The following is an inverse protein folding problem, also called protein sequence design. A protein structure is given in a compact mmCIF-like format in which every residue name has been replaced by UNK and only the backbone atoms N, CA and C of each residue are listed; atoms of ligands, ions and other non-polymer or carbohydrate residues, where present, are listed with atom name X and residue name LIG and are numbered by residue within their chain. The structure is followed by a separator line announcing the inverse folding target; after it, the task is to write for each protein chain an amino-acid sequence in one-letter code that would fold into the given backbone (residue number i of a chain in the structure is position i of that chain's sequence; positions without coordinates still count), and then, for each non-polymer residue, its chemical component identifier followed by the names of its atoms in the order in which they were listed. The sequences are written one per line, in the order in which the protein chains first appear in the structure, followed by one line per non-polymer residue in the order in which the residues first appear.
data_IF_549475327400
#
_entry.id   IF_549475327400
#
_cell.length_a   1.000
_cell.length_b   1.000
_cell.length_c   1.000
_cell.angle_alpha   90.00
_cell.angle_beta   90.00
_cell.angle_gamma   90.00
#
_symmetry.space_group_name_H-M   'P 1'
#
loop_
_entity.id
_entity.type
_entity.pdbx_description
1 polymer ?
#
# COMPACT_ATOMS: atom_id res chain seq x y z
N UNK A 1 35.98 -6.28 9.21
CA UNK A 1 35.13 -5.97 8.38
C UNK A 1 34.86 -4.19 8.40
N UNK A 2 35.48 -3.62 7.42
CA UNK A 2 35.46 -2.42 7.48
C UNK A 2 33.85 -1.79 7.24
N UNK A 3 33.09 -0.84 8.28
CA UNK A 3 32.38 -0.08 8.39
C UNK A 3 31.65 0.52 6.79
N UNK A 4 32.97 1.00 6.05
CA UNK A 4 33.23 1.77 4.91
C UNK A 4 32.94 0.67 3.80
N UNK A 5 33.11 -0.84 3.97
CA UNK A 5 32.62 -1.43 2.77
C UNK A 5 31.28 -1.53 2.87
N UNK A 6 30.29 -1.29 3.73
CA UNK A 6 28.81 -2.02 4.13
C UNK A 6 27.78 -0.52 3.26
N UNK A 7 28.23 0.66 3.56
CA UNK A 7 27.52 1.75 2.68
C UNK A 7 27.42 1.33 1.03
N UNK A 8 28.44 0.75 0.51
CA UNK A 8 28.07 0.25 -1.14
C UNK A 8 27.62 -1.12 -1.08
N UNK A 9 27.74 -1.76 -0.38
CA UNK A 9 27.11 -2.88 -0.18
C UNK A 9 25.32 -2.51 -0.30
N UNK A 10 24.99 -1.59 0.88
CA UNK A 10 23.66 -1.49 0.77
C UNK A 10 23.10 -0.76 -0.29
N UNK A 11 24.05 0.15 -0.52
CA UNK A 11 23.72 0.84 -1.96
C UNK A 11 23.30 0.21 -2.73
N UNK A 12 24.26 -0.78 -3.27
CA UNK A 12 24.00 -2.13 -4.39
C UNK A 12 22.68 -3.02 -4.22
N UNK A 13 22.80 -3.32 -3.06
CA UNK A 13 21.44 -4.23 -2.75
C UNK A 13 20.25 -3.06 -3.07
N UNK A 14 19.98 -2.02 -2.60
CA UNK A 14 18.91 -0.83 -2.88
C UNK A 14 18.78 -0.88 -4.40
N UNK A 15 19.46 -0.79 -4.97
CA UNK A 15 20.01 -0.70 -6.60
C UNK A 15 18.97 -2.20 -7.06
N UNK A 16 19.67 -3.52 -6.63
CA UNK A 16 19.05 -4.61 -7.05
C UNK A 16 17.74 -4.48 -6.75
N UNK A 17 17.42 -4.26 -4.97
CA UNK A 17 15.91 -4.16 -5.06
C UNK A 17 14.98 -3.20 -5.57
N UNK A 18 15.45 -2.15 -6.12
CA UNK A 18 15.11 -1.15 -7.17
C UNK A 18 14.68 -2.17 -8.52
N UNK A 19 15.63 -3.28 -8.89
CA UNK A 19 15.26 -3.59 -10.49
C UNK A 19 14.90 -5.01 -10.48
N UNK A 20 14.74 -5.43 -9.35
CA UNK A 20 13.37 -6.50 -8.95
C UNK A 20 11.89 -5.95 -9.00
N UNK A 21 12.05 -4.65 -8.30
CA UNK A 21 10.78 -3.87 -8.34
C UNK A 21 9.93 -3.73 -9.94
N UNK A 22 10.66 -3.15 -10.05
CA UNK A 22 10.48 -2.28 -11.80
C UNK A 22 10.49 -3.38 -13.14
N UNK A 23 11.15 -4.85 -12.51
CA UNK A 23 11.32 -5.74 -13.31
C UNK A 23 10.11 -6.37 -13.43
N UNK A 24 9.41 -6.47 -12.12
CA UNK A 24 8.08 -7.11 -11.84
C UNK A 24 6.92 -7.92 -12.84
N UNK A 25 6.80 -8.46 -13.02
CA UNK A 25 5.83 -9.18 -14.14
C UNK A 25 6.09 -9.24 -15.32
N UNK A 26 7.57 -9.03 -16.30
CA UNK A 26 8.39 -8.80 -16.90
C UNK A 26 8.87 -10.71 -17.27
N UNK A 27 8.96 -11.29 -18.62
CA UNK A 27 9.33 -12.49 -19.06
C UNK A 27 10.80 -12.46 -17.75
N UNK A 28 10.47 -13.57 -16.70
CA UNK A 28 11.21 -13.92 -15.84
C UNK A 28 13.20 -13.87 -16.95
N UNK A 29 13.13 -14.25 -18.24
CA UNK A 29 14.37 -14.08 -18.82
C UNK A 29 15.20 -12.18 -18.72
N UNK A 30 14.20 -12.01 -19.26
CA UNK A 30 14.36 -10.56 -19.57
C UNK A 30 14.66 -9.36 -17.92
N UNK A 31 13.85 -10.12 -17.24
CA UNK A 31 14.18 -9.82 -15.50
C UNK A 31 15.68 -10.34 -14.95
N UNK A 32 15.90 -11.42 -15.39
CA UNK A 32 17.13 -11.60 -14.98
C UNK A 32 18.35 -11.46 -15.60
N UNK A 33 18.33 -11.51 -16.88
CA UNK A 33 19.19 -10.43 -17.66
C UNK A 33 19.70 -9.02 -17.13
N UNK A 34 18.71 -8.35 -16.89
CA UNK A 34 18.52 -7.01 -16.70
C UNK A 34 19.64 -6.80 -15.26
N UNK A 35 19.01 -7.67 -14.52
CA UNK A 35 19.62 -8.16 -13.22
C UNK A 35 21.31 -7.88 -12.88
N UNK A 36 21.61 -9.17 -13.87
CA UNK A 36 22.79 -9.56 -14.10
C UNK A 36 23.54 -8.10 -14.80
N UNK A 37 23.38 -7.27 -15.95
CA UNK A 37 23.83 -6.24 -16.25
C UNK A 37 23.38 -5.12 -15.20
N UNK A 38 22.84 -5.19 -14.59
CA UNK A 38 23.04 -4.02 -13.38
C UNK A 38 23.93 -4.93 -12.56
N UNK A 39 23.79 -5.81 -12.02
CA UNK A 39 25.01 -6.26 -11.21
C UNK A 39 26.34 -6.37 -11.90
N UNK A 40 27.11 -6.64 -12.88
CA UNK A 40 27.99 -6.06 -13.37
C UNK A 40 28.62 -4.55 -13.72
N UNK A 41 27.13 -3.61 -14.11
CA UNK A 41 27.55 -2.38 -14.09
C UNK A 41 28.12 -2.05 -12.59
N UNK A 42 27.57 -2.53 -11.58
CA UNK A 42 27.71 -1.93 -9.77
C UNK A 42 28.88 -2.26 -9.58
N UNK A 43 29.72 -3.65 -10.14
CA UNK A 43 30.67 -4.29 -9.94
C UNK A 43 31.40 -3.52 -9.95
N UNK A 44 31.78 -3.38 -11.61
CA UNK A 44 32.40 -2.33 -12.43
C UNK A 44 32.89 -1.26 -11.63
N UNK A 45 31.91 -0.33 -11.41
CA UNK A 45 31.49 1.04 -10.69
C UNK A 45 32.02 0.86 -9.53
N UNK A 46 32.01 0.08 -8.64
CA UNK A 46 32.94 -0.08 -7.36
C UNK A 46 34.47 -0.44 -7.56
N UNK A 47 34.84 -1.45 -8.29
CA UNK A 47 36.29 -1.62 -8.62
C UNK A 47 36.75 -0.13 -9.11
N UNK A 48 36.32 0.35 -10.25
CA UNK A 48 37.11 1.57 -10.46
C UNK A 48 37.15 2.72 -9.45
N UNK A 49 36.16 3.03 -9.10
CA UNK A 49 36.10 3.61 -7.48
C UNK A 49 37.48 3.55 -6.52
N UNK A 50 37.42 2.12 -6.60
CA UNK A 50 38.95 1.72 -5.62
C UNK A 50 39.91 2.00 -6.20
N UNK A 51 40.17 1.48 -7.19
CA UNK A 51 41.55 1.90 -8.23
C UNK A 51 41.85 3.14 -7.93
N UNK A 52 40.50 4.33 -8.10
CA UNK A 52 40.97 5.78 -8.33
C UNK A 52 41.09 6.19 -6.54
N UNK A 53 40.86 4.90 -5.84
CA UNK A 53 41.40 5.88 -3.58
C UNK A 53 40.03 6.66 -3.85
N UNK A 54 38.42 6.55 -4.25
CA UNK A 54 37.46 6.98 -3.80
C UNK A 54 37.09 6.39 -2.54
N UNK A 55 36.76 8.15 -1.56
CA UNK A 55 36.19 7.52 -0.09
C UNK A 55 34.70 6.53 -0.55
N UNK A 56 34.11 5.51 0.12
CA UNK A 56 33.04 4.63 0.21
C UNK A 56 31.83 5.10 -0.10
N UNK A 57 31.70 6.23 0.87
CA UNK A 57 30.79 7.19 1.17
C UNK A 57 30.09 7.80 -0.01
N UNK A 58 31.22 8.36 -0.99
CA UNK A 58 31.00 8.77 -1.93
C UNK A 58 30.52 7.99 -3.08
N UNK A 59 30.75 6.86 -3.42
CA UNK A 59 30.47 5.71 -4.31
C UNK A 59 29.27 4.97 -3.94
N UNK A 60 28.73 5.17 -2.71
CA UNK A 60 27.84 5.23 -2.22
C UNK A 60 26.87 5.95 -2.48
N UNK A 61 26.97 7.27 -2.41
CA UNK A 61 26.08 8.60 -3.02
C UNK A 61 25.66 8.47 -4.89
N UNK A 62 27.22 8.03 -4.86
CA UNK A 62 26.92 8.03 -6.63
C UNK A 62 25.81 7.25 -7.20
N UNK A 63 26.31 5.40 -6.61
CA UNK A 63 25.33 4.46 -7.12
C UNK A 63 23.83 5.07 -7.10
N UNK A 64 23.43 5.62 -5.49
CA UNK A 64 22.16 6.37 -4.69
C UNK A 64 21.73 7.20 -6.20
N UNK A 65 22.20 8.32 -6.03
CA UNK A 65 21.83 9.13 -7.41
C UNK A 65 21.98 8.89 -8.76
N UNK A 66 22.46 7.66 -9.09
CA UNK A 66 21.97 6.75 -10.64
C UNK A 66 20.73 6.11 -10.67
N UNK A 67 20.57 5.62 -9.30
CA UNK A 67 19.43 4.96 -9.12
C UNK A 67 18.30 5.93 -9.47
N UNK A 68 18.16 6.93 -8.23
CA UNK A 68 17.13 8.22 -8.37
C UNK A 68 17.14 9.17 -9.66
N UNK A 69 18.63 9.31 -10.57
CA UNK A 69 17.58 9.87 -11.87
C UNK A 69 17.38 8.76 -12.84
N UNK A 70 18.17 7.94 -13.07
CA UNK A 70 17.63 6.79 -13.69
C UNK A 70 16.23 5.78 -13.42
N UNK A 71 15.59 6.49 -12.53
CA UNK A 71 14.22 5.89 -12.45
C UNK A 71 13.54 5.91 -13.36
N UNK A 72 13.04 7.06 -13.83
CA UNK A 72 12.85 7.20 -15.16
C UNK A 72 12.45 6.80 -16.39
N UNK A 73 13.86 6.35 -16.84
CA UNK A 73 14.40 5.68 -17.89
C UNK A 73 14.05 3.72 -17.34
N UNK A 74 14.73 3.71 -16.61
CA UNK A 74 13.76 1.87 -16.16
C UNK A 74 12.84 1.67 -16.02
N UNK A 75 11.48 2.76 -15.79
CA UNK A 75 9.71 2.90 -15.46
C UNK A 75 9.67 2.65 -17.37
N UNK A 76 10.39 3.18 -17.86
CA UNK A 76 10.38 4.01 -19.50
C UNK A 76 10.52 2.30 -20.47
N UNK A 77 11.80 1.56 -20.05
CA UNK A 77 12.62 0.39 -19.86
C UNK A 77 10.88 -0.48 -19.70
N UNK A 78 10.61 -0.63 -19.07
CA UNK A 78 9.54 -1.59 -18.15
C UNK A 78 8.30 -1.51 -19.28
N UNK A 79 7.56 -0.21 -19.50
CA UNK A 79 6.47 -0.18 -20.58
C UNK A 79 6.83 -0.46 -22.11
N UNK A 80 8.32 -0.10 -22.72
CA UNK A 80 8.21 -1.00 -23.71
C UNK A 80 8.55 -2.38 -23.36
N UNK A 81 9.03 -2.96 -22.63
CA UNK A 81 8.91 -4.49 -22.65
C UNK A 81 7.55 -5.11 -22.33
N UNK A 82 7.22 -4.58 -21.76
CA UNK A 82 5.63 -4.56 -21.69
C UNK A 82 5.08 -4.68 -23.12
N UNK A 83 5.21 -3.96 -23.91
CA UNK A 83 4.21 -3.59 -25.19
C UNK A 83 4.94 -4.64 -26.11
N UNK A 84 6.09 -5.55 -26.05
CA UNK A 84 6.52 -6.58 -27.02
C UNK A 84 6.26 -7.88 -26.23
N UNK A 85 5.94 -7.91 -25.36
CA UNK A 85 5.27 -9.06 -24.29
C UNK A 85 4.02 -9.56 -24.74
N UNK A 86 3.89 -10.74 -24.60
CA UNK A 86 2.97 -11.83 -24.77
C UNK A 86 1.72 -11.32 -24.01
N UNK A 87 0.66 -11.55 -24.86
CA UNK A 87 -1.07 -10.70 -23.85
C UNK A 87 -0.96 -11.18 -22.88
N UNK A 88 -0.60 -12.87 -22.19
CA UNK A 88 -0.58 -13.23 -20.84
C UNK A 88 0.24 -12.38 -20.22
N UNK A 89 1.79 -11.94 -20.46
CA UNK A 89 2.46 -11.40 -19.77
C UNK A 89 2.09 -9.93 -19.35
N UNK A 90 1.27 -9.12 -20.19
CA UNK A 90 0.92 -7.96 -20.03
C UNK A 90 -0.08 -8.13 -19.31
N UNK A 91 -1.65 -9.12 -19.72
CA UNK A 91 -3.00 -9.53 -18.29
C UNK A 91 -1.70 -9.58 -17.03
N UNK A 92 -1.11 -10.55 -16.49
CA UNK A 92 -0.28 -10.76 -15.92
C UNK A 92 0.53 -9.56 -14.43
N UNK A 93 0.73 -8.53 -15.33
CA UNK A 93 1.79 -7.35 -15.85
C UNK A 93 0.63 -6.21 -14.93
N UNK A 94 -0.21 -6.39 -15.34
CA UNK A 94 -1.79 -5.33 -15.32
C UNK A 94 -2.63 -5.74 -14.34
N UNK A 95 -2.66 -7.52 -14.01
CA UNK A 95 -3.31 -7.87 -12.66
C UNK A 95 -2.60 -7.60 -11.23
N UNK A 96 -1.90 -7.81 -11.84
CA UNK A 96 -0.19 -7.84 -10.37
C UNK A 96 -0.14 -5.72 -10.09
N UNK A 97 -0.08 -5.31 -11.22
CA UNK A 97 0.03 -3.55 -10.58
C UNK A 97 -1.82 -3.69 -9.92
N UNK A 98 -2.63 -3.59 -10.37
CA UNK A 98 -3.67 -3.71 -10.02
C UNK A 98 -4.29 -3.99 -8.78
N UNK A 99 -3.26 -5.34 -8.11
CA UNK A 99 -3.78 -5.78 -6.83
C UNK A 99 -2.67 -5.07 -6.15
N UNK A 100 -1.54 -4.47 -6.40
CA UNK A 100 -0.66 -3.40 -5.65
C UNK A 100 -1.15 -2.70 -5.75
N UNK A 101 -2.32 -1.72 -6.21
CA UNK A 101 -3.00 -0.17 -6.46
C UNK A 101 -4.30 -0.54 -5.18
N UNK A 102 -4.78 -1.47 -5.52
CA UNK A 102 -5.95 -1.92 -5.07
C UNK A 102 -5.50 -2.44 -3.07
N UNK A 103 -3.95 -2.88 -3.12
CA UNK A 103 -3.61 -2.99 -1.52
C UNK A 103 -3.20 -1.44 -1.39
N UNK A 104 -2.93 -0.55 -1.83
CA UNK A 104 -2.33 0.98 -1.01
C UNK A 104 -3.87 1.72 -1.02
N UNK A 105 -4.89 1.46 -1.87
CA UNK A 105 -6.16 1.91 -1.80
C UNK A 105 -7.11 1.57 -1.03
N UNK A 106 -7.02 0.35 -0.19
CA UNK A 106 -7.15 -0.64 0.87
C UNK A 106 -6.51 -0.06 2.42
N UNK A 107 -5.41 -0.13 2.20
CA UNK A 107 -4.86 0.84 3.29
C UNK A 107 -4.80 1.85 3.43
N UNK A 108 -4.87 2.86 2.60
CA UNK A 108 -5.07 4.16 3.20
C UNK A 108 -6.51 4.65 3.41
N UNK A 109 -7.55 3.64 2.78
CA UNK A 109 -9.21 4.10 3.18
C UNK A 109 -9.48 3.67 4.82
N UNK A 110 -8.41 2.53 5.11
CA UNK A 110 -9.11 1.75 6.48
C UNK A 110 -8.05 2.59 7.70
N UNK A 111 -7.04 2.93 6.96
CA UNK A 111 -6.22 4.32 7.83
C UNK A 111 -6.83 5.40 7.77
N UNK A 112 -7.07 5.91 7.00
CA UNK A 112 -8.09 7.50 7.13
C UNK A 112 -9.32 7.09 8.62
N UNK A 113 -10.04 6.05 7.93
CA UNK A 113 -11.36 5.65 8.72
C UNK A 113 -11.04 5.83 10.35
N UNK A 114 -9.40 4.83 10.54
CA UNK A 114 -8.98 4.85 12.16
C UNK A 114 -8.94 6.12 12.89
N UNK A 115 -8.00 6.92 11.59
CA UNK A 115 -7.54 8.42 12.00
C UNK A 115 -8.90 8.94 13.04
N UNK A 116 -10.08 9.06 11.66
CA UNK A 116 -11.21 9.64 11.75
C UNK A 116 -12.13 9.08 13.27
N UNK A 117 -12.01 7.94 12.84
CA UNK A 117 -12.77 7.47 14.26
C UNK A 117 -12.05 7.08 15.86
N UNK A 118 -10.32 7.54 15.65
CA UNK A 118 -9.80 7.47 16.50
C UNK A 118 -9.91 8.70 17.66
N UNK A 119 -9.79 10.00 16.57
CA UNK A 119 -10.25 11.21 16.85
C UNK A 119 -11.80 11.20 17.49
N UNK A 120 -12.75 11.32 16.85
CA UNK A 120 -13.98 10.62 17.50
C UNK A 120 -14.24 10.67 18.53
N UNK A 121 -13.12 8.75 18.82
CA UNK A 121 -13.24 8.44 20.11
C UNK A 121 -12.84 8.92 21.11
N UNK A 122 -11.58 9.52 20.90
CA UNK A 122 -11.39 10.50 22.20
C UNK A 122 -12.26 11.46 22.56
N UNK A 123 -12.56 12.64 21.37
CA UNK A 123 -13.65 13.08 21.69
C UNK A 123 -14.92 12.69 22.18
N UNK A 124 -15.84 11.68 22.27
CA UNK A 124 -16.80 11.43 23.20
C UNK A 124 -16.37 10.93 24.04
N UNK A 125 -15.08 10.19 24.48
CA UNK A 125 -14.87 9.60 26.02
C UNK A 125 -14.57 10.71 26.99
N UNK A 126 -13.98 11.45 26.55
CA UNK A 126 -13.42 13.43 27.25
C UNK A 126 -14.76 13.70 27.78
N UNK A 127 -16.35 13.48 26.98
CA UNK A 127 -17.22 14.48 27.69
C UNK A 127 -17.89 14.01 28.49
N UNK A 128 -18.59 14.80 29.27
CA UNK A 128 -19.69 14.04 30.16
C UNK A 128 -21.32 14.00 29.97
N UNK A 129 -21.58 14.61 28.57
CA UNK A 129 -22.55 14.99 27.90
C UNK A 129 -23.50 13.77 26.97
N UNK A 130 -22.75 12.91 26.73
CA UNK A 130 -22.46 12.21 25.63
C UNK A 130 -24.03 10.74 26.94
N UNK A 131 -24.90 10.58 25.85
CA UNK A 131 -25.40 9.28 26.38
C UNK A 131 -24.95 8.06 26.44
N UNK A 132 -25.07 7.57 27.37
CA UNK A 132 -24.47 5.66 27.53
C UNK A 132 -24.49 4.94 26.17
N UNK A 133 -25.61 4.96 25.44
CA UNK A 133 -25.69 3.93 24.40
C UNK A 133 -24.72 4.26 23.01
N UNK A 134 -24.10 5.44 23.32
CA UNK A 134 -23.49 6.23 22.14
C UNK A 134 -22.20 6.33 22.61
N UNK A 135 -21.60 5.90 23.85
CA UNK A 135 -20.15 6.16 23.78
C UNK A 135 -19.46 4.98 23.43
N UNK A 136 -19.93 3.73 23.44
CA UNK A 136 -18.88 2.46 22.93
C UNK A 136 -19.28 1.56 21.37
N UNK A 137 -20.13 2.85 20.27
CA UNK A 137 -20.16 2.20 19.23
C UNK A 137 -18.81 2.37 18.19
N UNK A 138 -18.69 3.85 18.33
CA UNK A 138 -17.49 4.81 18.03
C UNK A 138 -16.44 4.22 18.44
N UNK A 139 -15.87 3.73 19.36
CA UNK A 139 -14.58 3.00 20.10
C UNK A 139 -14.71 1.69 19.72
N UNK A 140 -15.63 1.11 19.38
CA UNK A 140 -16.22 -0.40 19.14
C UNK A 140 -15.33 -1.09 17.08
N UNK A 141 -16.41 0.23 16.38
CA UNK A 141 -16.39 0.34 15.36
C UNK A 141 -14.64 0.66 15.07
N UNK A 142 -14.22 1.58 15.21
CA UNK A 142 -13.07 2.42 15.66
C UNK A 142 -11.73 1.06 15.40
N UNK A 143 -11.92 0.24 16.95
CA UNK A 143 -10.99 -0.30 16.87
C UNK A 143 -11.34 -2.19 15.94
N UNK A 144 -12.07 -2.37 15.35
CA UNK A 144 -12.58 -3.52 14.10
C UNK A 144 -11.75 -3.08 13.69
N UNK A 145 -11.77 -2.12 13.15
CA UNK A 145 -10.68 -1.23 11.65
C UNK A 145 -9.47 -1.28 11.99
N UNK A 146 -9.21 -1.12 13.32
CA UNK A 146 -7.50 -0.86 13.43
C UNK A 146 -7.41 -2.13 13.58
N UNK A 147 -7.98 -3.20 14.31
CA UNK A 147 -7.87 -4.87 13.72
C UNK A 147 -7.17 -5.16 12.40
N UNK A 148 -8.54 -4.94 11.48
CA UNK A 148 -8.50 -5.03 10.10
C UNK A 148 -7.15 -4.75 9.29
N UNK A 149 -6.60 -3.34 9.82
CA UNK A 149 -6.01 -2.46 9.34
C UNK A 149 -4.10 -3.06 9.30
N UNK A 150 -4.35 -3.45 10.43
CA UNK A 150 -2.94 -4.30 11.10
C UNK A 150 -2.61 -5.75 10.10
N UNK A 151 -3.90 -6.19 10.26
CA UNK A 151 -4.03 -7.98 9.67
C UNK A 151 -4.09 -7.15 8.38
N UNK A 152 -4.34 -6.27 7.61
CA UNK A 152 -4.19 -5.63 6.28
C UNK A 152 -2.91 -5.45 5.86
N UNK A 153 -2.22 -5.39 6.82
CA UNK A 153 -0.42 -4.95 6.37
C UNK A 153 0.42 -6.32 6.15
N UNK A 154 -0.30 -7.49 6.59
CA UNK A 154 -0.07 -8.74 6.56
C UNK A 154 -0.25 -9.51 5.03
N UNK A 155 0.50 -9.40 4.51
CA UNK A 155 0.58 -10.33 3.30
C UNK A 155 -0.22 -11.73 3.18
N UNK A 156 -0.16 -12.45 4.20
CA UNK A 156 -0.81 -13.69 4.07
C UNK A 156 -2.35 -13.48 5.23
N UNK A 157 -2.63 -12.55 5.80
CA UNK A 157 -3.45 -11.88 6.82
C UNK A 157 -4.56 -11.02 6.21
N UNK A 158 -4.50 -10.19 4.66
CA UNK A 158 -4.71 -9.06 3.93
C UNK A 158 -6.51 -9.35 3.91
N UNK A 159 -6.48 -10.60 3.32
CA UNK A 159 -7.84 -11.11 3.11
C UNK A 159 -8.48 -10.90 4.31
N UNK A 160 -8.48 -11.38 5.52
CA UNK A 160 -8.92 -11.06 6.89
C UNK A 160 -9.27 -10.17 7.36
N UNK A 161 -7.80 -9.27 6.67
CA UNK A 161 -8.00 -7.50 7.37
C UNK A 161 -8.33 -6.75 6.57
N UNK A 162 -9.15 -6.93 5.39
CA UNK A 162 -9.93 -6.68 4.04
C UNK A 162 -11.50 -6.76 4.81
N UNK A 163 -11.95 -8.40 5.37
CA UNK A 163 -13.03 -8.65 5.49
C UNK A 163 -13.30 -7.75 7.02
N UNK A 164 -12.40 -8.03 7.55
CA UNK A 164 -13.06 -7.22 8.89
C UNK A 164 -12.94 -5.59 9.11
N UNK A 165 -12.08 -4.61 8.15
CA UNK A 165 -11.75 -3.24 7.58
C UNK A 165 -13.49 -3.37 7.22
N UNK A 166 -13.69 -4.13 6.28
CA UNK A 166 -14.72 -3.57 5.52
C UNK A 166 -16.25 -3.62 6.56
N UNK A 167 -16.43 -4.16 7.90
CA UNK A 167 -16.98 -3.81 8.68
C UNK A 167 -17.33 -3.08 9.83
N UNK A 168 -15.82 -2.63 9.67
CA UNK A 168 -15.52 -2.03 10.64
C UNK A 168 -15.84 -0.24 10.08
N UNK A 169 -15.08 0.03 8.84
CA UNK A 169 -15.81 1.26 8.27
C UNK A 169 -16.57 1.24 7.34
N UNK A 170 -17.68 0.39 7.20
CA UNK A 170 -19.02 0.14 6.90
C UNK A 170 -19.95 1.05 8.03
N UNK A 171 -19.40 0.68 9.00
CA UNK A 171 -20.69 1.57 10.21
C UNK A 171 -20.07 2.85 10.88
N UNK A 172 -18.21 2.98 10.69
CA UNK A 172 -18.14 4.22 11.67
C UNK A 172 -18.23 5.61 11.11
N UNK A 173 -18.89 6.24 9.74
CA UNK A 173 -19.33 7.24 9.34
C UNK A 173 -20.55 7.82 10.51
N UNK A 174 -21.26 6.89 10.30
CA UNK A 174 -23.17 7.05 11.12
C UNK A 174 -22.60 6.66 12.42
N UNK A 175 -22.19 5.85 12.86
CA UNK A 175 -21.87 6.01 14.80
C UNK A 175 -20.98 7.07 15.10
N UNK A 176 -19.87 7.80 13.73
CA UNK A 176 -19.28 8.81 14.52
C UNK A 176 -19.72 10.15 14.31
N UNK A 177 -20.74 10.43 13.56
CA UNK A 177 -21.49 11.65 13.00
C UNK A 177 -22.56 11.74 14.20
N UNK A 178 -23.34 10.82 14.69
CA UNK A 178 -24.24 10.76 15.60
C UNK A 178 -23.74 10.72 16.89
N UNK A 179 -22.19 10.16 17.14
CA UNK A 179 -22.14 10.60 18.63
C UNK A 179 -20.94 12.05 18.73
N UNK A 180 -21.02 12.43 17.31
CA UNK A 180 -20.35 13.84 17.61
C UNK A 180 -21.70 15.29 17.57
N UNK A 181 -23.05 14.71 17.39
CA UNK A 181 -23.91 15.48 17.40
C UNK A 181 -24.07 15.95 19.17
N UNK A 182 -23.56 15.34 20.05
CA UNK A 182 -23.58 16.03 21.34
C UNK A 182 -22.40 16.53 21.91
N UNK A 183 -21.33 16.73 20.90
CA UNK A 183 -19.59 16.67 21.56
C UNK A 183 -19.51 18.10 20.54
N UNK A 184 -19.73 18.42 19.29
CA UNK A 184 -20.01 19.57 17.84
C UNK A 184 -20.96 20.17 18.18
N UNK A 185 -20.36 21.65 17.91
CA UNK A 185 -21.36 22.12 17.46
C UNK A 185 -21.52 22.33 16.05
N UNK A 186 -20.55 22.07 15.80
CA UNK A 186 -20.41 22.22 13.45
C UNK A 186 -21.72 21.06 12.77
N UNK A 187 -21.87 19.63 14.13
CA UNK A 187 -22.45 18.89 13.51
C UNK A 187 -23.59 18.83 13.38
N UNK A 188 -24.69 19.69 14.39
CA UNK A 188 -26.22 20.02 14.04
C UNK A 188 -26.06 20.92 13.39
N UNK A 189 -25.55 21.66 13.23
CA UNK A 189 -25.55 22.83 11.48
C UNK A 189 -25.54 21.98 10.69
N UNK A 190 -24.23 21.31 10.54
CA UNK A 190 -24.46 20.60 9.26
C UNK A 190 -25.49 19.43 9.03
N UNK A 191 -25.98 18.80 9.66
CA UNK A 191 -27.34 17.86 9.55
C UNK A 191 -28.58 18.56 9.13
N UNK A 192 -28.52 19.80 10.04
CA UNK A 192 -29.29 20.59 9.69
C UNK A 192 -29.84 21.08 8.04
N UNK A 193 -28.77 21.60 7.24
CA UNK A 193 -28.17 21.98 5.89
C UNK A 193 -28.29 21.13 5.08
N UNK A 194 -27.93 19.88 5.42
CA UNK A 194 -28.04 18.64 4.77
C UNK A 194 -28.52 17.47 4.97
N UNK A 195 -29.95 17.88 3.85
CA UNK A 195 -31.29 16.84 4.72
C UNK A 195 -30.96 15.23 4.46
N UNK A 196 -29.89 15.07 3.66
CA UNK A 196 -29.60 13.70 3.52
C UNK A 196 -28.03 12.95 3.79
N UNK A 197 -27.64 13.98 4.64
CA UNK A 197 -26.13 13.63 5.54
C UNK A 197 -26.26 11.78 5.63
N UNK A 198 -27.50 11.58 6.24
CA UNK A 198 -27.71 10.22 6.69
C UNK A 198 -26.97 9.33 5.57
N UNK A 199 -27.82 9.67 4.59
CA UNK A 199 -27.56 8.44 3.38
C UNK A 199 -27.07 8.68 2.78
N UNK A 200 -26.10 9.74 2.90
CA UNK A 200 -24.66 10.00 2.54
C UNK A 200 -23.27 9.61 3.41
N UNK A 201 -23.37 9.38 4.30
CA UNK A 201 -22.59 8.92 4.93
C UNK A 201 -23.04 7.27 5.11
N UNK A 202 -24.22 6.72 4.70
CA UNK A 202 -24.19 5.38 4.92
C UNK A 202 -23.93 4.78 3.63
N UNK A 203 -23.99 5.86 2.29
CA UNK A 203 -23.44 5.24 1.30
C UNK A 203 -22.02 5.13 1.40
N UNK A 204 -21.14 6.24 2.00
CA UNK A 204 -19.98 6.38 2.17
C UNK A 204 -19.32 5.25 2.68
N UNK A 205 -19.65 4.69 4.17
CA UNK A 205 -19.49 3.79 4.55
C UNK A 205 -19.65 2.11 3.75
N UNK A 206 -20.36 2.52 2.93
CA UNK A 206 -20.69 0.67 2.44
C UNK A 206 -20.14 0.93 1.40
N UNK A 207 -20.17 1.93 0.39
CA UNK A 207 -18.93 2.11 -0.49
C UNK A 207 -17.59 1.73 -0.23
N UNK A 208 -17.15 2.19 0.82
CA UNK A 208 -15.51 2.17 1.34
C UNK A 208 -15.76 0.33 1.60
N UNK A 209 -16.65 -0.10 2.15
CA UNK A 209 -16.28 -1.95 2.46
C UNK A 209 -17.00 -2.37 1.10
N UNK A 210 -17.43 -2.23 -0.23
CA UNK A 210 -17.53 -2.62 -0.93
C UNK A 210 -16.24 -2.83 -1.80
N UNK A 211 -15.79 -1.30 -1.95
CA UNK A 211 -14.17 -1.66 -2.19
C UNK A 211 -13.42 -2.40 -1.26
N UNK A 212 -13.23 -2.68 -0.56
CA UNK A 212 -12.30 -3.57 0.30
C UNK A 212 -12.68 -5.46 -0.25
N UNK A 213 -14.44 -5.44 -0.05
CA UNK A 213 -14.85 -6.52 -1.05
C UNK A 213 -14.53 -6.91 -2.23
N UNK A 214 -14.58 -6.11 -3.12
CA UNK A 214 -13.64 -6.18 -4.08
C UNK A 214 -11.95 -6.48 -3.98
N UNK A 215 -11.47 -5.94 -3.29
CA UNK A 215 -10.15 -6.32 -3.04
C UNK A 215 -9.78 -7.85 -2.88
N UNK A 216 -10.90 -7.99 -1.89
CA UNK A 216 -11.02 -9.66 -1.25
C UNK A 216 -10.86 -10.35 -2.35
N UNK A 217 -12.23 -10.37 -3.43
CA UNK A 217 -12.25 -10.98 -4.81
C UNK A 217 -11.00 -11.35 -5.43
N UNK A 218 -10.62 -9.87 -6.04
CA UNK A 218 -9.09 -9.79 -6.41
C UNK A 218 -8.30 -10.82 -6.14
N UNK A 219 -8.12 -10.59 -4.72
CA UNK A 219 -6.80 -11.27 -4.48
C UNK A 219 -7.22 -12.85 -4.36
N UNK A 220 -8.79 -13.05 -3.80
CA UNK A 220 -8.90 -15.04 -3.92
C UNK A 220 -8.64 -15.29 -5.03
N UNK A 221 -9.05 -14.29 -6.38
CA UNK A 221 -8.93 -15.09 -7.28
C UNK A 221 -7.16 -15.38 -7.87
N UNK A 222 -6.81 -14.39 -7.71
CA UNK A 222 -5.36 -14.25 -7.78
C UNK A 222 -4.36 -16.05 -7.16
N UNK A 223 -4.98 -15.87 -5.66
CA UNK A 223 -4.52 -16.93 -4.81
C UNK A 223 -5.19 -18.60 -5.48
N UNK A 224 -6.16 -18.63 -6.65
CA UNK A 224 -6.84 -19.80 -6.71
C UNK A 224 -5.77 -20.24 -8.19
N UNK A 225 -5.09 -19.44 -8.78
CA UNK A 225 -4.32 -19.48 -10.04
C UNK A 225 -3.28 -20.46 -9.40
N UNK A 226 -3.31 -22.11 -10.39
CA UNK A 226 -2.27 -22.97 -9.67
C UNK A 226 -1.13 -22.43 -10.60
N UNK A 227 -0.43 -22.86 -10.21
CA UNK A 227 1.54 -22.55 -10.58
C UNK A 227 1.97 -23.84 -11.57
N UNK A 228 0.75 -24.64 -12.32
CA UNK A 228 0.92 -25.50 -13.14
C UNK A 228 0.24 -25.54 -14.42
N UNK A 229 0.55 -24.68 -15.41
CA UNK A 229 0.87 -24.86 -16.92
C UNK A 229 2.67 -24.74 -17.38
N UNK A 230 3.36 -25.30 -16.66
CA UNK A 230 4.65 -25.58 -17.15
C UNK A 230 4.53 -26.91 -18.37
N UNK A 231 4.20 -26.11 -19.81
CA UNK A 231 4.40 -27.31 -20.72
C UNK A 231 5.61 -27.60 -20.92
N UNK A 232 6.07 -28.92 -20.38
CA UNK A 232 6.97 -29.81 -20.79
C UNK A 232 6.73 -30.06 -22.25
#
# INVERSE_FOLDING_TARGET
MNRRSSAVRRSTLSALRWCRFYTRGLDPLAASDRADEIASDLHEHALWAQERGESPARTARAIRSRILRGAGADLLWRRARLREGSAEALFDARVGSLSAGLQAIALLLVLASVLVGGWASIRVTTESTVPLPTLLPVPVATLVAAVGLLLLAGRRTRIAGALLGAVGVSVLPTVAVDALWYVSATVPVLVSTVPALDLGLLLLGNAQGLILLAAVLCWSIERRRPEGVVAA
#
